data_IF_756553059771
#
_entry.id   IF_756553059771
#
_cell.length_a   1.000
_cell.length_b   1.000
_cell.length_c   1.000
_cell.angle_alpha   90.00
_cell.angle_beta   90.00
_cell.angle_gamma   90.00
#
_symmetry.space_group_name_H-M   'P 1'
#
loop_
_entity.id
_entity.type
_entity.pdbx_description
1 polymer ?
#
# COMPACT_ATOMS: atom_id res chain seq x y z
N UNK A 1 -9.14 13.56 -25.15
CA UNK A 1 -8.19 13.44 -24.14
C UNK A 1 -7.30 12.26 -24.14
N UNK A 2 -6.34 11.94 -24.01
CA UNK A 2 -5.99 11.00 -24.27
C UNK A 2 -4.86 10.38 -22.92
N UNK A 3 -5.51 9.87 -22.03
CA UNK A 3 -4.68 9.22 -20.61
C UNK A 3 -4.06 8.17 -20.76
N UNK A 4 -2.80 8.29 -20.79
CA UNK A 4 -1.14 7.27 -20.89
C UNK A 4 -1.05 6.54 -20.01
N UNK A 5 -1.45 6.84 -18.72
CA UNK A 5 -1.38 5.71 -17.50
C UNK A 5 -1.49 6.23 -16.28
N UNK A 6 -1.62 5.84 -14.84
CA UNK A 6 -1.14 6.53 -13.50
C UNK A 6 0.15 6.41 -13.02
N UNK A 7 0.57 8.01 -13.32
CA UNK A 7 1.72 8.32 -12.34
C UNK A 7 1.84 8.01 -10.93
N UNK A 8 1.25 8.61 -10.16
CA UNK A 8 0.92 8.03 -8.95
C UNK A 8 -0.19 8.09 -8.05
N UNK A 9 -0.38 7.48 -6.92
CA UNK A 9 -0.79 7.10 -6.09
C UNK A 9 -0.93 7.73 -4.73
N UNK A 10 -2.24 8.84 -4.62
CA UNK A 10 -2.20 9.75 -3.25
C UNK A 10 -2.13 8.72 -1.92
N UNK A 11 -1.17 9.05 -1.17
CA UNK A 11 -1.69 7.99 0.31
C UNK A 11 -1.55 9.15 1.20
N UNK A 12 -2.84 9.18 2.11
CA UNK A 12 -2.55 10.43 2.90
C UNK A 12 -2.08 9.89 4.48
N UNK A 13 -1.38 10.85 5.08
CA UNK A 13 -0.57 10.23 6.63
C UNK A 13 -0.53 11.53 7.17
N UNK A 14 -0.46 11.30 8.61
CA UNK A 14 -0.45 12.25 10.06
C UNK A 14 1.37 12.71 9.88
N UNK A 15 1.95 11.53 9.34
CA UNK A 15 3.37 11.77 9.78
C UNK A 15 4.14 11.01 8.32
N UNK A 16 4.69 12.14 7.48
CA UNK A 16 5.33 11.09 6.18
C UNK A 16 6.76 10.25 6.87
N UNK A 17 7.43 11.00 7.60
CA UNK A 17 8.33 10.52 8.33
C UNK A 17 8.12 8.60 8.73
N UNK A 18 7.45 8.74 9.66
CA UNK A 18 6.78 7.74 9.87
C UNK A 18 6.38 6.30 8.93
N UNK A 19 5.45 7.30 8.13
CA UNK A 19 5.13 6.86 7.01
C UNK A 19 5.96 5.72 6.15
N UNK A 20 6.89 6.53 5.37
CA UNK A 20 7.90 6.44 4.57
C UNK A 20 8.79 5.12 5.02
N UNK A 21 8.77 5.34 6.47
CA UNK A 21 10.09 4.61 6.91
C UNK A 21 8.89 2.78 7.49
N UNK A 22 8.20 3.09 7.39
CA UNK A 22 6.98 1.78 7.46
C UNK A 22 7.03 0.89 6.33
N UNK A 23 6.66 1.65 5.06
CA UNK A 23 6.13 1.59 3.61
C UNK A 23 8.18 0.58 3.09
N UNK A 24 8.94 1.00 3.42
CA UNK A 24 10.31 0.96 3.37
C UNK A 24 10.83 -0.48 4.28
N UNK A 25 10.20 -0.38 5.39
CA UNK A 25 11.01 -1.28 6.20
C UNK A 25 10.18 -2.43 6.30
N UNK A 26 8.45 -2.46 6.47
CA UNK A 26 7.91 -3.48 6.36
C UNK A 26 7.77 -4.21 5.29
N UNK A 27 7.27 -3.23 4.30
CA UNK A 27 6.85 -3.57 2.84
C UNK A 27 7.98 -3.48 1.60
N UNK A 28 8.93 -3.23 2.22
CA UNK A 28 10.47 -3.47 1.43
C UNK A 28 10.67 -2.42 -0.05
N UNK A 29 9.61 -1.45 0.16
CA UNK A 29 9.71 -0.75 -1.31
C UNK A 29 11.21 0.69 -0.85
N UNK A 30 11.62 0.48 -2.24
CA UNK A 30 12.51 1.79 -2.41
C UNK A 30 11.84 3.03 -2.09
N UNK A 31 12.64 4.12 -1.50
CA UNK A 31 12.32 5.65 -1.39
C UNK A 31 12.59 6.41 -2.40
N UNK A 32 12.26 7.52 -3.02
CA UNK A 32 12.52 8.32 -3.56
C UNK A 32 14.28 9.07 -3.76
N UNK A 33 14.49 9.41 -4.64
CA UNK A 33 15.73 9.90 -4.77
C UNK A 33 15.50 11.72 -4.78
N UNK A 34 14.22 11.66 -5.27
CA UNK A 34 13.97 13.09 -5.42
C UNK A 34 13.38 13.85 -4.33
N UNK A 35 12.62 13.12 -3.31
CA UNK A 35 11.43 13.64 -2.25
C UNK A 35 11.95 12.46 -1.07
N UNK A 36 11.05 12.78 0.05
CA UNK A 36 11.00 12.06 0.92
C UNK A 36 9.63 12.00 1.39
N UNK A 37 8.94 12.06 0.41
CA UNK A 37 7.10 11.58 0.54
C UNK A 37 6.90 10.60 -0.41
N UNK A 38 7.94 10.06 -0.70
CA UNK A 38 7.15 8.74 -1.78
C UNK A 38 8.47 7.35 -1.71
N UNK A 39 7.60 7.13 -1.80
CA UNK A 39 8.34 5.15 -2.17
C UNK A 39 7.56 4.76 -3.41
N UNK A 40 8.33 3.64 -4.00
CA UNK A 40 8.39 3.14 -4.90
C UNK A 40 7.51 1.86 -5.18
N UNK A 41 7.13 1.22 -6.02
CA UNK A 41 6.35 0.10 -6.54
C UNK A 41 7.10 0.19 -8.04
N UNK A 42 6.95 -1.46 -8.26
CA UNK A 42 7.22 -1.65 -9.69
C UNK A 42 7.25 -0.89 -11.40
N UNK A 43 5.75 -0.39 -10.72
CA UNK A 43 5.06 0.50 -12.02
C UNK A 43 4.42 1.57 -11.13
N UNK A 44 4.37 1.85 -10.27
CA UNK A 44 3.47 3.37 -9.71
C UNK A 44 4.48 3.68 -8.35
N UNK A 45 4.27 5.05 -8.49
CA UNK A 45 4.95 5.53 -7.36
C UNK A 45 3.21 5.94 -6.13
N UNK A 46 3.87 5.45 -5.06
CA UNK A 46 3.19 6.15 -4.17
C UNK A 46 3.66 7.62 -3.45
N UNK A 47 2.83 8.26 -3.62
CA UNK A 47 3.04 9.72 -3.00
C UNK A 47 2.05 10.12 -1.77
N UNK A 48 2.77 10.23 -0.31
CA UNK A 48 2.50 10.55 0.57
C UNK A 48 1.70 12.12 0.89
N UNK A 49 0.55 11.95 1.20
CA UNK A 49 -0.18 14.06 1.05
C UNK A 49 -0.44 14.33 2.89
N UNK A 50 -0.19 14.91 3.33
CA UNK A 50 -0.20 15.35 4.42
C UNK A 50 -1.46 16.54 4.80
N UNK A 51 -2.69 15.97 4.67
CA UNK A 51 -4.41 16.81 4.53
C UNK A 51 -3.90 18.12 5.70
N UNK A 52 -3.47 17.86 7.02
CA UNK A 52 -3.85 18.32 7.52
C UNK A 52 -2.68 19.87 7.72
N UNK A 53 -1.61 19.87 7.09
CA UNK A 53 -1.08 20.84 6.39
C UNK A 53 -1.62 21.43 5.45
N UNK A 54 -2.67 21.64 5.02
CA UNK A 54 -3.51 22.23 3.81
C UNK A 54 -4.93 22.22 4.87
N UNK A 55 -4.70 22.49 6.16
CA UNK A 55 -6.07 22.68 6.93
C UNK A 55 -7.19 21.77 6.41
N UNK A 56 -7.14 20.88 5.72
CA UNK A 56 -8.12 19.65 5.73
C UNK A 56 -8.07 18.63 6.78
N UNK A 57 -9.02 17.74 6.97
CA UNK A 57 -9.18 16.71 8.48
C UNK A 57 -8.64 15.63 7.51
N UNK A 58 -7.50 14.98 8.72
CA UNK A 58 -7.03 13.50 7.86
C UNK A 58 -8.41 12.35 8.12
N UNK A 59 -8.46 12.12 6.73
CA UNK A 59 -9.27 10.54 6.72
C UNK A 59 -8.85 9.90 6.17
N UNK A 60 -8.12 8.36 6.38
CA UNK A 60 -7.49 7.56 5.93
C UNK A 60 -8.44 6.90 4.70
N UNK A 61 -7.77 6.40 3.62
CA UNK A 61 -8.41 5.59 2.45
C UNK A 61 -8.64 4.11 3.42
N UNK A 62 -9.60 3.51 3.26
CA UNK A 62 -9.94 2.57 3.36
C UNK A 62 -10.83 1.62 2.32
N UNK A 63 -10.70 2.04 1.67
CA UNK A 63 -11.15 1.36 0.30
C UNK A 63 -9.79 0.26 -0.21
N UNK A 64 -8.74 0.76 0.35
CA UNK A 64 -7.52 -0.60 -0.24
C UNK A 64 -7.06 -0.28 -1.72
N UNK A 65 -5.56 0.01 -1.18
CA UNK A 65 -4.83 -0.35 -2.47
C UNK A 65 -4.29 -1.82 -2.57
N UNK A 66 -4.34 -2.24 -3.49
CA UNK A 66 -3.66 -3.72 -4.25
C UNK A 66 -1.97 -3.46 -4.66
N UNK A 67 -1.80 -4.39 -3.53
CA UNK A 67 -0.45 -4.39 -3.96
C UNK A 67 0.39 -6.00 -4.18
N UNK A 68 0.45 -6.24 -5.29
CA UNK A 68 1.24 -7.80 -5.69
C UNK A 68 2.04 -7.92 -4.88
N UNK A 69 2.18 -9.25 -4.39
CA UNK A 69 3.52 -9.99 -3.75
C UNK A 69 3.28 -11.78 -3.76
N UNK A 70 4.20 -12.26 -4.22
CA UNK A 70 4.29 -13.18 -4.72
C UNK A 70 3.47 -14.14 -3.40
N UNK A 71 3.61 -14.40 -2.11
CA UNK A 71 3.26 -14.94 -1.47
C UNK A 71 2.23 -14.27 -0.43
N UNK A 72 0.97 -14.45 -0.72
CA UNK A 72 0.23 -13.71 0.35
C UNK A 72 0.26 -13.79 1.79
N UNK A 73 0.06 -15.25 1.99
CA UNK A 73 -0.09 -15.72 3.54
C UNK A 73 1.31 -15.46 3.98
N UNK A 74 2.47 -15.63 3.04
CA UNK A 74 3.68 -14.81 3.53
C UNK A 74 4.00 -13.50 4.20
N UNK A 75 3.49 -12.60 3.48
CA UNK A 75 3.63 -11.71 3.65
C UNK A 75 2.76 -10.69 4.74
N UNK A 76 1.70 -11.33 4.43
CA UNK A 76 0.60 -10.93 6.27
C UNK A 76 1.40 -11.65 7.24
N UNK A 77 2.10 -12.37 7.14
CA UNK A 77 3.07 -12.88 8.54
C UNK A 77 4.28 -11.77 8.60
N UNK A 78 5.01 -11.47 7.61
CA UNK A 78 5.58 -10.58 7.51
C UNK A 78 5.08 -9.13 8.18
N UNK A 79 3.78 -8.19 8.14
CA UNK A 79 3.47 -7.35 8.54
C UNK A 79 3.03 -7.78 10.09
N UNK A 80 2.86 -8.71 10.30
CA UNK A 80 2.10 -9.21 11.92
C UNK A 80 3.55 -9.44 12.53
N UNK A 81 4.34 -9.92 12.17
CA UNK A 81 5.52 -9.83 13.07
C UNK A 81 6.19 -8.49 13.14
N UNK A 82 5.97 -7.59 12.26
CA UNK A 82 6.55 -5.88 12.50
C UNK A 82 5.77 -5.42 13.44
N UNK A 83 4.89 -5.94 13.66
CA UNK A 83 3.81 -5.32 14.40
C UNK A 83 2.96 -4.14 14.14
N UNK A 84 2.96 -4.81 12.75
CA UNK A 84 1.50 -4.18 11.82
C UNK A 84 -0.13 -4.86 12.08
N UNK A 85 -1.06 -4.18 11.47
CA UNK A 85 -2.25 -4.09 11.59
C UNK A 85 -2.59 -5.39 11.03
N UNK A 86 -3.29 -6.48 10.87
CA UNK A 86 -3.81 -7.69 10.14
C UNK A 86 -5.13 -7.72 10.29
N UNK A 87 -6.00 -7.37 9.25
CA UNK A 87 -7.51 -7.51 9.37
C UNK A 87 -7.99 -8.67 8.91
N UNK A 88 -7.71 -9.10 8.08
CA UNK A 88 -7.76 -10.57 7.74
C UNK A 88 -7.36 -11.24 6.16
N UNK A 89 -7.56 -12.35 5.74
CA UNK A 89 -7.25 -13.20 4.38
C UNK A 89 -8.15 -13.87 3.82
N UNK A 90 -8.30 -13.38 2.80
CA UNK A 90 -9.32 -14.25 2.20
C UNK A 90 -8.89 -14.48 0.25
N UNK A 91 -9.74 -15.57 -0.05
CA UNK A 91 -9.31 -16.25 -1.01
C UNK A 91 -10.62 -16.14 -1.88
N UNK A 92 -10.78 -15.86 -3.26
CA UNK A 92 -11.76 -15.67 -3.56
C UNK A 92 -12.23 -16.97 -4.93
N UNK A 93 -11.10 -17.68 -4.84
CA UNK A 93 -10.89 -18.87 -5.76
C UNK A 93 -10.50 -19.03 -7.05
N UNK A 94 -9.96 -17.06 -7.22
CA UNK A 94 -9.07 -16.52 -8.33
C UNK A 94 -7.45 -16.17 -8.00
N UNK A 95 -8.22 -15.52 -6.45
CA UNK A 95 -6.79 -14.42 -5.84
C UNK A 95 -7.08 -14.81 -4.28
N UNK A 96 -5.84 -14.67 -3.97
CA UNK A 96 -5.58 -14.54 -2.15
C UNK A 96 -5.63 -12.87 -2.13
N UNK A 97 -5.80 -12.71 -1.15
CA UNK A 97 -6.40 -10.88 -0.52
C UNK A 97 -5.54 -11.42 0.91
N UNK A 98 -4.67 -10.37 1.50
CA UNK A 98 -4.54 -9.91 2.59
C UNK A 98 -4.86 -8.70 2.94
N UNK A 99 -6.15 -8.46 3.41
CA UNK A 99 -6.13 -6.91 3.81
C UNK A 99 -5.31 -6.68 5.59
N UNK A 100 -4.49 -5.72 5.17
CA UNK A 100 -3.64 -4.84 6.13
C UNK A 100 -3.55 -3.31 6.45
N UNK A 101 -3.42 -2.98 7.59
CA UNK A 101 -3.81 -1.55 7.53
C UNK A 101 -2.24 -0.96 7.92
N UNK A 102 -2.17 0.35 6.96
CA UNK A 102 -0.36 1.16 7.53
C UNK A 102 -0.56 2.01 8.80
N UNK A 103 0.39 2.25 9.11
CA UNK A 103 0.36 2.68 10.49
C UNK A 103 -0.81 4.17 10.92
N UNK A 104 -1.24 4.85 9.52
CA UNK A 104 -2.25 5.63 9.51
C UNK A 104 -3.73 5.14 9.32
N UNK A 105 -3.71 3.74 9.20
CA UNK A 105 -4.99 3.38 8.94
C UNK A 105 -5.42 3.10 7.57
N UNK A 106 -4.33 3.57 6.93
CA UNK A 106 -4.75 3.54 5.18
C UNK A 106 -5.03 1.83 5.03
N UNK A 107 -6.02 1.52 4.35
CA UNK A 107 -5.85 0.05 3.89
C UNK A 107 -5.00 -0.28 2.72
N UNK A 108 -4.72 -1.54 2.92
CA UNK A 108 -3.34 -2.22 1.62
C UNK A 108 -4.49 -3.88 1.42
N UNK A 109 -3.62 -3.91 0.54
CA UNK A 109 -4.69 -5.29 0.04
C UNK A 109 -3.40 -5.62 -0.66
N UNK A 110 -2.89 -6.92 0.22
CA UNK A 110 -1.61 -7.65 -0.19
C UNK A 110 -2.54 -9.17 -1.37
N UNK A 111 -1.67 -8.88 -2.69
CA UNK A 111 -3.07 -9.49 -3.84
C UNK A 111 -1.85 -10.67 -4.55
N UNK A 112 -2.30 -11.55 -4.69
CA UNK A 112 -1.99 -12.59 -5.72
C UNK A 112 -2.63 -12.85 -6.43
N UNK A 113 -2.96 -13.23 -8.00
CA UNK A 113 -3.84 -13.32 -9.12
C UNK A 113 -3.00 -15.24 -9.30
N UNK A 114 -3.53 -16.04 -9.06
CA UNK A 114 -3.37 -16.97 -9.19
C UNK A 114 -3.46 -18.19 -10.52
N UNK A 115 -5.34 -17.74 -10.52
CA UNK A 115 -6.00 -18.23 -12.02
C UNK A 115 -5.70 -17.57 -13.05
N UNK A 116 -5.41 -18.24 -14.70
CA UNK A 116 -5.12 -17.60 -16.02
C UNK A 116 -6.64 -16.05 -16.12
N UNK A 117 -6.63 -15.15 -16.41
CA UNK A 117 -7.17 -14.23 -17.05
C UNK A 117 -8.23 -14.33 -18.21
N UNK A 118 -7.59 -15.17 -18.42
CA UNK A 118 -8.19 -15.86 -20.13
C UNK A 118 -8.67 -16.86 -19.86
N UNK A 119 -9.44 -17.57 -20.50
CA UNK A 119 -10.07 -18.99 -20.47
C UNK A 119 -9.14 -20.35 -22.00
#
# INVERSE_FOLDING_TARGET
MQVEGVDFISVPTCDAARAVAWYRDVLGLPTSEYTTLEVETKNVTLSFRLPEEQGERFVPNENGIGLRVADVPAAVEEVRTAGGEVIGIEDSGVCQMGYVNDPDGNVLILHRRYAPRTK
#
